data_IF_648613478521
#
_entry.id   IF_648613478521
#
_cell.length_a   1.000
_cell.length_b   1.000
_cell.length_c   1.000
_cell.angle_alpha   90.00
_cell.angle_beta   90.00
_cell.angle_gamma   90.00
#
_symmetry.space_group_name_H-M   'P 1'
#
loop_
_entity.id
_entity.type
_entity.pdbx_description
1 polymer ?
#
# COMPACT_ATOMS: atom_id res chain seq x y z
N UNK A 1 -21.28 -6.73 25.74
CA UNK A 1 -21.13 -7.72 25.59
C UNK A 1 -18.98 -7.73 25.25
N UNK A 2 -18.73 -6.71 26.22
CA UNK A 2 -17.13 -6.67 26.79
C UNK A 2 -16.32 -7.23 27.66
N UNK A 3 -17.31 -7.42 28.58
CA UNK A 3 -16.74 -8.14 30.00
C UNK A 3 -16.96 -9.65 29.96
N UNK A 4 -17.78 -10.40 29.58
CA UNK A 4 -18.45 -11.63 29.40
C UNK A 4 -16.56 -12.36 28.50
N UNK A 5 -15.80 -11.55 27.91
CA UNK A 5 -15.10 -12.54 26.75
C UNK A 5 -13.83 -12.35 27.25
N UNK A 6 -13.26 -11.37 28.34
CA UNK A 6 -12.05 -11.37 29.10
C UNK A 6 -12.15 -12.81 30.10
N UNK A 7 -13.04 -13.19 30.76
CA UNK A 7 -12.52 -14.32 31.67
C UNK A 7 -12.85 -15.55 30.71
N UNK A 8 -12.64 -15.63 29.75
CA UNK A 8 -12.57 -17.32 29.09
C UNK A 8 -11.16 -17.30 28.56
N UNK A 9 -9.98 -16.60 28.73
CA UNK A 9 -8.99 -16.58 28.17
C UNK A 9 -8.24 -16.90 29.30
N UNK A 10 -7.06 -18.23 29.28
CA UNK A 10 -6.28 -18.55 30.18
C UNK A 10 -5.30 -18.00 30.80
N UNK A 11 -4.79 -17.93 31.50
CA UNK A 11 -3.62 -17.86 31.92
C UNK A 11 -2.34 -17.89 31.02
N UNK A 12 -2.68 -19.55 30.80
CA UNK A 12 -1.20 -19.93 30.05
C UNK A 12 -1.67 -20.54 28.56
N UNK A 13 -1.11 -20.01 27.81
CA UNK A 13 -1.30 -20.27 26.78
C UNK A 13 -0.08 -21.04 25.91
N UNK A 14 -0.55 -21.79 24.44
CA UNK A 14 0.56 -21.79 23.68
C UNK A 14 0.81 -20.57 22.88
N UNK A 15 2.23 -20.35 22.71
CA UNK A 15 2.84 -18.87 22.53
C UNK A 15 3.54 -19.68 20.79
N UNK A 16 2.76 -18.80 19.75
CA UNK A 16 3.81 -18.89 18.50
C UNK A 16 4.51 -17.46 17.85
N UNK A 17 5.70 -17.36 17.36
CA UNK A 17 6.21 -16.36 17.29
C UNK A 17 5.82 -15.67 16.14
N UNK A 18 5.46 -14.98 15.69
CA UNK A 18 5.62 -13.94 14.52
C UNK A 18 6.84 -13.22 14.26
N UNK A 19 7.17 -13.58 12.77
CA UNK A 19 8.43 -12.37 12.39
C UNK A 19 8.41 -11.08 11.35
N UNK A 20 6.70 -11.49 10.29
CA UNK A 20 6.95 -10.52 9.25
C UNK A 20 5.59 -9.85 9.42
N UNK A 21 4.60 -10.10 10.82
CA UNK A 21 3.60 -9.25 10.94
C UNK A 21 3.14 -9.08 12.51
N UNK A 22 2.34 -8.37 13.10
CA UNK A 22 1.49 -8.34 14.19
C UNK A 22 0.11 -8.17 13.97
N UNK A 23 -0.12 -9.47 14.79
CA UNK A 23 -1.77 -9.64 14.93
C UNK A 23 -2.44 -8.32 15.59
N UNK A 24 -3.23 -8.13 14.92
CA UNK A 24 -4.27 -6.79 15.69
C UNK A 24 -5.53 -7.44 16.31
N UNK A 25 -6.35 -7.28 17.08
CA UNK A 25 -7.69 -7.64 17.90
C UNK A 25 -8.31 -6.95 16.77
N UNK A 26 -9.50 -8.30 16.53
CA UNK A 26 -10.58 -8.33 15.46
C UNK A 26 -9.76 -9.11 14.24
N UNK A 27 -8.68 -8.61 13.42
CA UNK A 27 -8.06 -8.76 12.59
C UNK A 27 -8.35 -10.38 12.42
N UNK A 28 -8.64 -10.92 10.97
CA UNK A 28 -8.82 -12.15 10.47
C UNK A 28 -7.47 -12.63 9.61
N UNK A 29 -6.66 -13.38 9.48
CA UNK A 29 -5.71 -13.38 8.58
C UNK A 29 -5.43 -15.33 8.37
N UNK A 30 -5.11 -15.75 7.13
CA UNK A 30 -4.37 -17.18 7.23
C UNK A 30 -3.11 -17.17 7.64
N UNK A 31 -2.34 -18.06 8.43
CA UNK A 31 -1.11 -18.09 8.75
C UNK A 31 -0.78 -19.85 7.51
N UNK A 32 0.26 -19.80 6.88
CA UNK A 32 0.85 -21.36 6.51
C UNK A 32 1.92 -21.80 7.31
N UNK A 33 1.73 -22.79 7.98
CA UNK A 33 2.78 -22.83 9.06
C UNK A 33 3.72 -25.00 8.37
N UNK A 34 4.59 -24.28 8.62
CA UNK A 34 5.82 -25.51 8.19
C UNK A 34 5.21 -26.67 9.15
N UNK A 35 6.35 -27.90 8.74
CA UNK A 35 5.91 -29.07 10.24
C UNK A 35 5.93 -28.50 11.69
N UNK A 36 7.48 -28.27 11.47
CA UNK A 36 7.93 -27.85 12.99
C UNK A 36 7.37 -26.56 13.38
N UNK A 37 6.47 -26.12 12.71
CA UNK A 37 5.15 -24.67 13.62
C UNK A 37 3.99 -25.39 13.97
N UNK A 38 4.00 -26.77 13.86
CA UNK A 38 2.90 -27.05 13.66
C UNK A 38 2.15 -27.43 15.68
N UNK A 39 3.24 -27.74 16.10
CA UNK A 39 2.75 -28.09 17.36
C UNK A 39 1.88 -27.05 18.37
N UNK A 40 2.60 -26.02 18.44
CA UNK A 40 1.84 -25.08 19.36
C UNK A 40 0.35 -25.12 18.99
N UNK A 41 -0.11 -24.73 17.75
CA UNK A 41 -1.56 -25.39 17.38
C UNK A 41 -2.38 -26.07 17.36
N UNK A 42 -1.42 -27.46 17.64
CA UNK A 42 -2.23 -28.39 17.88
C UNK A 42 -2.54 -28.48 19.45
N UNK A 43 -1.51 -28.03 20.31
CA UNK A 43 -1.98 -28.14 21.46
C UNK A 43 -2.90 -26.39 21.99
N UNK A 44 -2.96 -26.11 21.25
CA UNK A 44 -3.88 -24.58 21.25
C UNK A 44 -5.31 -25.44 21.18
N UNK A 45 -5.39 -26.37 20.48
CA UNK A 45 -7.07 -26.90 20.44
C UNK A 45 -7.17 -27.45 21.99
N UNK A 46 -6.40 -27.64 23.19
CA UNK A 46 -7.17 -27.92 24.24
C UNK A 46 -7.02 -26.71 24.96
N UNK A 47 -6.46 -25.78 24.56
CA UNK A 47 -6.96 -24.18 25.00
C UNK A 47 -7.66 -23.36 24.67
N UNK A 48 -9.14 -24.22 24.34
CA UNK A 48 -10.12 -23.93 24.03
C UNK A 48 -10.16 -23.10 22.82
N UNK A 49 -8.96 -23.76 21.60
CA UNK A 49 -8.93 -23.13 20.24
C UNK A 49 -8.23 -21.54 20.52
N UNK A 50 -7.60 -21.18 21.12
CA UNK A 50 -6.82 -20.21 21.77
C UNK A 50 -4.99 -20.21 21.69
N UNK A 51 -4.75 -19.42 20.68
CA UNK A 51 -2.75 -19.29 20.99
C UNK A 51 -2.55 -17.94 21.35
N UNK A 52 -1.73 -17.64 21.74
CA UNK A 52 -1.09 -15.91 21.83
C UNK A 52 0.27 -15.82 20.75
N UNK A 53 0.00 -15.07 19.96
CA UNK A 53 0.91 -14.24 19.15
C UNK A 53 1.48 -13.56 19.22
N UNK A 54 2.70 -13.35 19.28
CA UNK A 54 3.69 -11.95 19.31
C UNK A 54 4.77 -12.01 18.88
N UNK A 55 5.16 -10.78 18.00
CA UNK A 55 5.95 -10.54 17.56
C UNK A 55 7.62 -10.69 18.24
N UNK A 56 8.47 -11.63 17.65
CA UNK A 56 9.70 -11.99 17.35
C UNK A 56 10.70 -10.55 17.06
N UNK A 57 11.41 -10.03 18.66
CA UNK A 57 11.98 -8.86 18.20
C UNK A 57 13.37 -9.72 16.90
N UNK A 58 14.10 -8.85 15.91
CA UNK A 58 15.30 -9.48 15.41
C UNK A 58 16.23 -9.78 15.79
N UNK A 59 17.27 -10.13 15.25
CA UNK A 59 18.38 -10.64 15.91
C UNK A 59 18.89 -9.51 16.94
N UNK A 60 19.11 -9.97 18.33
CA UNK A 60 19.68 -9.28 19.52
C UNK A 60 20.74 -8.84 18.83
N UNK A 61 20.74 -7.60 18.72
CA UNK A 61 21.84 -6.63 18.99
C UNK A 61 22.42 -6.39 20.72
N UNK A 62 21.33 -6.59 21.14
CA UNK A 62 21.95 -7.10 23.17
C UNK A 62 21.28 -8.19 23.36
N UNK A 63 21.62 -9.12 24.46
CA UNK A 63 21.85 -10.45 24.66
C UNK A 63 20.52 -10.09 25.67
N UNK A 64 20.11 -8.75 26.25
CA UNK A 64 19.73 -8.85 27.72
C UNK A 64 17.97 -8.42 27.38
N UNK A 65 17.49 -7.96 25.72
CA UNK A 65 16.49 -7.70 25.64
C UNK A 65 16.12 -9.42 25.72
N UNK A 66 14.92 -9.44 25.84
CA UNK A 66 13.74 -10.56 26.05
C UNK A 66 13.81 -10.73 23.99
N UNK A 67 13.09 -12.20 24.09
CA UNK A 67 13.51 -12.23 22.56
C UNK A 67 11.72 -11.82 21.60
N UNK A 68 11.09 -11.88 22.09
CA UNK A 68 9.69 -11.34 21.74
C UNK A 68 9.38 -9.68 22.32
N UNK A 69 8.26 -9.05 21.52
CA UNK A 69 7.79 -7.80 21.85
C UNK A 69 6.69 -7.90 23.78
N UNK A 70 6.71 -7.05 24.21
CA UNK A 70 5.62 -7.13 25.31
C UNK A 70 4.17 -7.63 25.43
N UNK A 71 3.75 -6.41 24.15
CA UNK A 71 2.46 -7.09 23.94
C UNK A 71 2.03 -7.91 22.92
N UNK A 72 1.12 -8.83 22.73
CA UNK A 72 0.88 -9.65 21.57
C UNK A 72 -0.78 -9.54 21.45
N UNK A 73 -1.17 -10.51 21.07
CA UNK A 73 -2.76 -11.07 20.93
C UNK A 73 -2.85 -12.66 20.98
N UNK A 74 -3.75 -12.52 21.69
CA UNK A 74 -4.77 -14.02 21.92
C UNK A 74 -5.52 -14.11 20.26
N UNK A 75 -5.75 -14.86 19.37
CA UNK A 75 -6.13 -15.53 18.54
C UNK A 75 -6.94 -16.45 18.94
N UNK A 76 -8.09 -16.58 17.91
CA UNK A 76 -8.57 -17.76 18.23
C UNK A 76 -8.05 -18.79 16.50
N UNK A 77 -8.26 -19.69 17.08
CA UNK A 77 -8.05 -20.72 15.65
C UNK A 77 -9.92 -21.08 15.33
N UNK A 78 -9.98 -20.42 14.18
CA UNK A 78 -11.34 -20.45 13.24
C UNK A 78 -10.57 -21.71 12.14
N UNK A 79 -9.76 -22.24 11.57
CA UNK A 79 -9.99 -23.01 11.02
C UNK A 79 -8.61 -23.80 11.12
N UNK A 80 -8.32 -25.51 10.99
CA UNK A 80 -6.68 -25.89 11.18
C UNK A 80 -6.80 -26.95 9.93
N UNK A 81 -5.95 -26.52 8.86
CA UNK A 81 -6.02 -27.91 7.69
C UNK A 81 -4.65 -27.86 7.66
N UNK A 82 -4.22 -29.22 7.39
CA UNK A 82 -3.10 -29.90 7.47
C UNK A 82 -2.88 -30.25 5.56
N UNK A 83 -1.85 -29.76 5.28
CA UNK A 83 -1.84 -29.88 3.84
C UNK A 83 -1.46 -31.23 3.25
N UNK A 84 -1.44 -31.82 2.21
CA UNK A 84 -0.94 -32.79 1.51
C UNK A 84 0.50 -33.21 1.25
N UNK A 85 1.21 -31.65 1.14
CA UNK A 85 2.57 -31.35 1.13
C UNK A 85 3.46 -31.59 2.55
N UNK A 86 3.10 -31.39 3.77
CA UNK A 86 3.77 -31.09 4.69
C UNK A 86 3.11 -30.01 5.10
N UNK A 87 3.17 -29.62 6.38
CA UNK A 87 2.44 -28.33 6.68
C UNK A 87 1.06 -28.76 6.95
N UNK A 88 0.44 -27.02 7.46
CA UNK A 88 -1.38 -26.51 7.69
C UNK A 88 -1.45 -25.26 7.00
N UNK A 89 -2.38 -25.27 6.84
CA UNK A 89 -3.25 -23.62 6.32
C UNK A 89 -4.17 -23.62 7.77
N UNK A 90 -3.76 -22.97 8.84
CA UNK A 90 -4.47 -22.20 9.61
C UNK A 90 -5.23 -20.66 9.57
N UNK A 91 -6.52 -20.53 10.09
CA UNK A 91 -7.23 -19.21 9.87
C UNK A 91 -7.62 -18.67 11.02
N UNK A 92 -7.16 -17.74 11.37
CA UNK A 92 -6.96 -16.83 12.86
C UNK A 92 -7.49 -15.84 12.86
N UNK A 93 -8.18 -15.66 13.96
CA UNK A 93 -9.07 -14.12 14.47
C UNK A 93 -8.39 -14.01 15.84
N UNK A 94 -7.85 -12.22 15.63
CA UNK A 94 -7.31 -11.98 16.83
C UNK A 94 -8.59 -11.56 17.97
N UNK A 95 -8.31 -11.51 19.11
CA UNK A 95 -9.60 -11.76 19.92
C UNK A 95 -9.25 -10.40 21.06
N UNK A 96 -8.47 -10.39 21.84
CA UNK A 96 -7.71 -9.28 22.77
C UNK A 96 -6.20 -8.93 22.72
N UNK A 97 -5.37 -8.33 23.13
CA UNK A 97 -3.97 -7.50 23.36
C UNK A 97 -3.85 -8.38 24.87
N UNK A 98 -2.72 -9.31 24.59
CA UNK A 98 -1.71 -9.62 25.50
C UNK A 98 -0.58 -8.95 25.97
N UNK A 99 -0.18 -8.96 27.34
CA UNK A 99 1.14 -8.87 27.75
C UNK A 99 1.83 -10.18 28.23
N UNK A 100 2.72 -10.25 27.85
CA UNK A 100 3.58 -11.27 28.02
C UNK A 100 4.24 -11.51 29.53
N UNK A 101 4.04 -12.56 30.36
CA UNK A 101 4.25 -12.47 31.92
C UNK A 101 5.97 -13.18 32.23
N UNK A 102 5.41 -14.09 31.25
CA UNK A 102 7.25 -14.98 31.26
C UNK A 102 6.84 -16.24 30.43
N UNK A 103 7.49 -17.09 30.22
CA UNK A 103 7.56 -18.30 29.50
C UNK A 103 7.76 -19.49 30.65
N UNK A 104 6.51 -20.50 30.29
CA UNK A 104 6.23 -21.50 31.75
C UNK A 104 7.08 -23.14 31.03
N UNK A 105 7.42 -23.04 29.80
CA UNK A 105 7.27 -24.33 28.93
C UNK A 105 8.33 -23.65 27.96
N UNK A 106 9.56 -24.14 27.30
CA UNK A 106 9.98 -24.25 26.24
C UNK A 106 9.95 -24.82 25.54
N UNK A 107 9.90 -26.37 26.04
CA UNK A 107 9.88 -27.76 24.70
C UNK A 107 8.64 -28.57 25.48
N UNK A 108 7.93 -28.98 24.21
CA UNK A 108 8.37 -29.13 22.86
C UNK A 108 7.61 -27.94 21.93
N UNK A 109 6.86 -27.53 22.75
CA UNK A 109 6.93 -25.85 22.40
C UNK A 109 6.62 -24.51 23.62
N UNK A 110 6.85 -23.66 23.23
CA UNK A 110 6.77 -22.12 23.95
C UNK A 110 5.20 -22.63 24.81
N UNK A 111 4.77 -22.89 26.11
CA UNK A 111 3.58 -22.53 26.90
C UNK A 111 4.01 -21.09 27.33
N UNK A 112 3.59 -19.45 27.44
CA UNK A 112 3.51 -18.81 27.95
C UNK A 112 2.42 -18.45 28.93
N UNK A 113 2.79 -17.28 30.03
CA UNK A 113 1.85 -17.13 30.84
C UNK A 113 1.36 -15.87 30.09
N UNK A 114 0.08 -15.09 30.16
CA UNK A 114 -0.42 -13.97 29.82
C UNK A 114 -1.32 -13.17 29.81
N UNK A 115 -1.05 -11.89 29.93
CA UNK A 115 -2.20 -11.02 31.11
C UNK A 115 -2.59 -10.32 30.18
N UNK A 116 -4.30 -10.24 29.57
CA UNK A 116 -5.17 -9.32 29.07
C UNK A 116 -4.76 -8.06 29.69
N UNK A 117 -4.50 -7.21 28.48
CA UNK A 117 -4.79 -5.89 28.33
C UNK A 117 -6.42 -5.30 28.48
N UNK A 118 -6.19 -5.32 30.01
CA UNK A 118 -7.61 -4.51 29.76
C UNK A 118 -7.68 -2.78 29.10
N UNK A 119 -8.69 -1.96 28.27
CA UNK A 119 -8.50 -1.23 27.56
C UNK A 119 -9.78 -0.76 27.96
N UNK A 120 -9.80 0.78 28.18
CA UNK A 120 -10.40 2.00 28.26
C UNK A 120 -11.66 2.23 27.34
N UNK A 121 -12.97 1.62 27.22
CA UNK A 121 -13.92 1.73 25.92
C UNK A 121 -14.55 2.92 26.44
N UNK A 122 -14.84 3.82 27.15
CA UNK A 122 -15.57 4.61 27.19
C UNK A 122 -15.58 6.21 26.16
N UNK A 123 -16.17 6.27 25.96
CA UNK A 123 -16.59 7.66 25.03
C UNK A 123 -16.29 9.08 25.63
N UNK A 124 -15.18 9.72 25.07
CA UNK A 124 -15.40 11.08 25.12
C UNK A 124 -15.47 12.12 23.99
N UNK A 125 -15.53 13.36 24.05
CA UNK A 125 -15.62 14.16 22.96
C UNK A 125 -14.63 14.50 22.43
N UNK A 126 -13.04 14.22 23.08
CA UNK A 126 -11.83 13.97 22.16
C UNK A 126 -12.09 12.46 21.15
N UNK A 127 -12.04 11.53 21.71
CA UNK A 127 -12.47 10.15 21.35
C UNK A 127 -13.19 10.07 20.17
N UNK A 128 -14.42 11.19 20.10
CA UNK A 128 -15.38 10.93 19.37
C UNK A 128 -15.13 11.84 17.94
N UNK A 129 -14.39 13.06 18.50
CA UNK A 129 -14.11 13.80 17.80
C UNK A 129 -12.64 13.58 16.37
N UNK A 130 -11.69 12.22 16.89
CA UNK A 130 -10.87 12.04 16.34
C UNK A 130 -11.82 11.02 15.62
N UNK A 131 -12.50 10.22 15.89
CA UNK A 131 -12.99 8.90 15.27
C UNK A 131 -13.64 9.41 13.80
N UNK A 132 -14.67 10.48 14.00
CA UNK A 132 -15.32 11.35 12.72
C UNK A 132 -14.17 11.52 11.96
N UNK A 133 -13.23 12.25 11.83
CA UNK A 133 -11.93 12.45 11.35
C UNK A 133 -11.30 11.66 10.99
N UNK A 134 -10.96 10.83 11.53
CA UNK A 134 -10.20 9.15 10.81
C UNK A 134 -11.40 8.76 9.85
N UNK A 135 -12.72 8.77 10.14
CA UNK A 135 -13.32 8.13 9.30
C UNK A 135 -13.42 9.35 7.70
N UNK A 136 -13.47 10.17 8.16
CA UNK A 136 -13.09 11.31 6.95
C UNK A 136 -12.02 10.94 6.22
N UNK A 137 -10.70 10.77 6.45
CA UNK A 137 -9.19 10.30 6.28
C UNK A 137 -9.50 9.24 5.49
N UNK A 138 -10.07 8.30 6.07
CA UNK A 138 -10.54 6.94 5.34
C UNK A 138 -11.17 7.00 4.47
N UNK A 139 -12.09 8.04 3.88
CA UNK A 139 -13.23 7.92 3.01
C UNK A 139 -11.86 8.70 1.81
N UNK A 140 -11.19 9.77 2.02
CA UNK A 140 -10.27 10.53 1.26
C UNK A 140 -9.24 9.16 0.74
N UNK A 141 -8.86 8.18 1.21
CA UNK A 141 -7.43 7.12 1.01
C UNK A 141 -8.25 6.35 0.17
N UNK A 142 -9.83 5.95 0.50
CA UNK A 142 -10.22 5.35 -0.93
C UNK A 142 -10.44 5.92 -1.99
N UNK A 143 -10.90 7.00 -1.97
CA UNK A 143 -10.95 7.82 -3.27
C UNK A 143 -9.39 7.69 -3.89
N UNK A 144 -8.71 7.86 -3.33
CA UNK A 144 -7.28 7.14 -3.81
C UNK A 144 -6.73 6.15 -3.89
N UNK A 145 -7.71 5.12 -4.28
CA UNK A 145 -7.69 3.84 -5.02
C UNK A 145 -7.17 2.97 -3.74
N UNK A 146 -6.99 2.96 -2.44
CA UNK A 146 -7.03 1.82 -1.13
C UNK A 146 -8.52 1.20 -0.89
N UNK A 147 -8.55 0.29 -1.68
CA UNK A 147 -9.75 -0.09 -1.24
C UNK A 147 -9.91 -1.23 0.14
N UNK A 148 -11.05 -0.43 0.94
CA UNK A 148 -11.67 -1.36 2.16
C UNK A 148 -11.98 -2.53 1.61
N UNK A 149 -12.32 -4.00 2.25
CA UNK A 149 -13.10 -4.44 2.22
C UNK A 149 -14.74 -4.16 2.10
N UNK A 150 -16.06 -3.94 1.40
CA UNK A 150 -17.15 -4.08 1.22
C UNK A 150 -17.49 -4.24 2.99
N UNK A 151 -17.54 -5.21 3.43
CA UNK A 151 -18.25 -5.28 4.56
C UNK A 151 -17.64 -4.42 5.81
N UNK A 152 -16.29 -4.17 5.66
CA UNK A 152 -15.99 -3.27 6.67
C UNK A 152 -16.27 -1.68 6.10
N UNK A 153 -16.26 -1.32 5.00
CA UNK A 153 -16.88 -0.08 4.28
C UNK A 153 -18.29 0.09 4.92
N UNK A 154 -19.24 -0.93 4.80
CA UNK A 154 -20.55 -0.92 5.51
C UNK A 154 -20.70 -0.65 7.07
N UNK A 155 -19.43 -1.32 7.66
CA UNK A 155 -19.91 -1.43 9.08
C UNK A 155 -18.75 -0.21 9.91
N UNK A 156 -17.59 0.24 9.37
CA UNK A 156 -17.28 1.23 9.84
C UNK A 156 -17.68 2.77 10.82
N UNK A 157 -18.76 2.77 9.76
CA UNK A 157 -19.70 4.19 10.18
C UNK A 157 -20.53 3.60 11.57
N UNK A 158 -20.46 2.40 12.11
CA UNK A 158 -21.06 2.51 13.08
C UNK A 158 -20.89 1.84 14.37
N UNK A 159 -19.20 1.73 14.23
CA UNK A 159 -18.04 1.36 15.61
C UNK A 159 -18.37 2.34 16.26
N UNK A 160 -18.88 2.65 17.40
CA UNK A 160 -18.37 3.40 18.58
C UNK A 160 -17.68 3.44 20.10
N UNK A 161 -16.98 1.99 19.59
CA UNK A 161 -15.95 1.42 20.74
C UNK A 161 -14.58 2.34 20.07
N UNK A 162 -13.82 3.00 20.59
CA UNK A 162 -12.62 3.58 20.51
C UNK A 162 -11.51 2.91 20.18
N UNK A 163 -11.65 1.49 21.30
CA UNK A 163 -10.18 0.93 21.30
C UNK A 163 -10.76 -0.20 19.66
N UNK A 164 -12.13 -0.51 19.81
CA UNK A 164 -12.06 -1.14 18.46
C UNK A 164 -11.80 -0.71 16.93
N UNK A 165 -12.42 0.84 16.75
CA UNK A 165 -12.30 1.36 15.84
C UNK A 165 -10.74 1.79 15.44
N UNK A 166 -9.85 2.23 16.59
CA UNK A 166 -8.62 2.32 16.81
C UNK A 166 -7.77 1.53 15.77
N UNK A 167 -7.82 0.16 16.09
CA UNK A 167 -7.44 -1.44 15.81
C UNK A 167 -7.40 -1.49 14.39
N UNK A 168 -9.47 -1.41 14.22
CA UNK A 168 -9.87 -1.39 12.47
C UNK A 168 -9.04 -0.63 11.61
N UNK A 169 -8.45 0.57 12.26
CA UNK A 169 -8.00 1.91 11.27
C UNK A 169 -6.47 1.75 11.25
N UNK A 170 -5.86 0.94 12.58
CA UNK A 170 -4.67 0.59 12.20
C UNK A 170 -4.00 -0.84 11.49
N UNK A 171 -5.37 -1.52 10.73
CA UNK A 171 -4.97 -2.69 10.10
C UNK A 171 -4.94 -2.21 8.54
N UNK A 172 -5.37 -0.81 8.52
CA UNK A 172 -5.56 -0.58 6.96
C UNK A 172 -4.53 0.51 6.97
N UNK A 173 -3.55 1.34 7.29
CA UNK A 173 -2.73 2.11 7.64
C UNK A 173 -1.29 1.25 6.94
N UNK A 174 -0.67 1.30 5.87
CA UNK A 174 0.36 1.04 5.62
C UNK A 174 1.65 1.07 6.65
N UNK A 175 2.00 0.45 7.95
CA UNK A 175 3.16 1.02 8.43
C UNK A 175 4.00 -0.11 8.58
N UNK A 176 5.51 0.26 8.88
CA UNK A 176 6.59 -0.28 9.16
C UNK A 176 6.37 -1.23 10.49
N UNK A 177 6.65 -2.52 10.44
CA UNK A 177 6.23 -3.55 11.79
C UNK A 177 6.46 -2.80 13.02
N UNK A 178 7.57 -2.37 13.16
CA UNK A 178 7.86 -1.51 14.37
C UNK A 178 6.86 -0.43 14.48
N UNK A 179 6.31 0.36 13.80
CA UNK A 179 5.01 1.16 14.25
C UNK A 179 3.66 0.54 14.39
N UNK A 180 3.69 -0.51 13.72
CA UNK A 180 2.53 -1.24 14.24
C UNK A 180 2.78 -2.10 15.48
N UNK A 181 3.61 -2.20 15.32
CA UNK A 181 3.96 -2.77 17.02
C UNK A 181 4.19 -1.61 17.96
N UNK A 182 4.20 -0.69 17.46
CA UNK A 182 3.97 0.39 18.68
C UNK A 182 2.41 1.15 18.89
N UNK A 183 1.54 0.79 17.65
CA UNK A 183 0.56 0.89 17.81
C UNK A 183 -0.32 -0.26 18.52
N UNK A 184 -0.06 -1.23 18.90
CA UNK A 184 -0.43 -2.98 19.68
C UNK A 184 0.41 -2.47 20.89
N UNK A 185 1.25 -1.83 21.29
CA UNK A 185 2.05 -1.64 23.10
C UNK A 185 0.84 -0.27 23.04
N UNK A 186 0.33 0.39 22.84
CA UNK A 186 -0.69 1.48 23.29
C UNK A 186 -1.92 1.01 23.52
N UNK A 187 -2.10 0.94 24.85
CA UNK A 187 -2.93 0.75 25.54
C UNK A 187 -4.04 1.66 25.51
N UNK A 188 -4.07 2.57 25.90
CA UNK A 188 -5.36 3.69 25.74
C UNK A 188 -5.78 4.13 24.41
N UNK A 189 -6.73 4.00 24.26
CA UNK A 189 -7.18 4.25 22.38
C UNK A 189 -7.79 5.64 22.03
N UNK A 190 -7.63 6.48 22.65
CA UNK A 190 -8.15 7.90 23.02
C UNK A 190 -6.01 8.00 22.53
N UNK A 191 -4.98 7.53 22.62
CA UNK A 191 -3.35 8.16 22.69
C UNK A 191 -3.45 7.36 20.93
N UNK A 192 -4.02 5.88 21.26
CA UNK A 192 -3.92 4.75 20.01
C UNK A 192 -4.45 5.40 18.74
N UNK A 193 -6.05 6.54 18.84
CA UNK A 193 -6.34 7.11 18.06
C UNK A 193 -5.27 8.32 17.32
N UNK A 194 -4.72 8.85 18.38
CA UNK A 194 -4.26 10.23 18.02
C UNK A 194 -3.05 9.71 17.25
N UNK A 195 -2.21 8.48 17.23
CA UNK A 195 -1.38 7.82 16.62
C UNK A 195 -1.51 7.62 15.19
N UNK A 196 -2.64 6.58 15.13
CA UNK A 196 -3.44 6.23 14.20
C UNK A 196 -4.05 7.94 13.34
N UNK A 197 -4.48 8.82 13.64
CA UNK A 197 -4.61 9.73 12.80
C UNK A 197 -3.41 10.30 11.65
N UNK A 198 -2.05 10.43 12.81
CA UNK A 198 -1.25 10.84 12.51
C UNK A 198 -0.84 10.24 11.10
N UNK A 199 -0.76 8.84 11.31
CA UNK A 199 -0.22 7.71 10.25
C UNK A 199 -1.23 8.12 9.44
N UNK A 200 -2.62 8.27 8.96
CA UNK A 200 -3.52 8.51 8.13
C UNK A 200 -3.32 9.51 7.55
N UNK A 201 -2.99 10.23 8.16
CA UNK A 201 -2.91 12.05 7.79
C UNK A 201 -1.80 11.98 6.82
N UNK A 202 -0.80 11.74 6.95
CA UNK A 202 0.67 11.25 6.61
C UNK A 202 0.03 10.60 5.04
N UNK A 203 -0.33 9.46 5.14
CA UNK A 203 -0.78 8.64 3.91
C UNK A 203 -1.50 9.57 2.98
N UNK A 204 -2.80 10.23 3.29
CA UNK A 204 -3.85 10.45 2.69
C UNK A 204 -2.64 11.64 1.89
N UNK A 205 -1.60 12.12 2.57
CA UNK A 205 -1.28 13.28 1.76
C UNK A 205 -0.63 12.94 0.96
N UNK A 206 0.46 11.92 1.11
CA UNK A 206 1.44 10.71 0.17
C UNK A 206 0.52 10.36 -1.12
N UNK A 207 -0.76 10.30 -0.54
CA UNK A 207 -1.78 9.54 -1.71
C UNK A 207 -1.88 10.74 -2.97
N UNK A 208 -2.30 12.26 -2.30
CA UNK A 208 -2.59 12.93 -2.83
C UNK A 208 -1.68 13.74 -4.10
N UNK A 209 -0.22 13.25 -3.43
CA UNK A 209 0.94 14.05 -3.68
C UNK A 209 0.91 13.31 -5.25
N UNK A 210 0.95 11.94 -5.00
CA UNK A 210 1.28 10.71 -6.20
C UNK A 210 -0.22 11.08 -7.28
N UNK A 211 -1.30 11.16 -7.12
CA UNK A 211 -2.50 11.33 -7.89
C UNK A 211 -2.54 12.62 -8.56
N UNK A 212 -1.90 14.13 -7.92
CA UNK A 212 -1.50 15.08 -8.63
C UNK A 212 -0.45 14.98 -9.90
N UNK A 213 0.81 14.26 -9.44
CA UNK A 213 1.78 13.51 -10.13
C UNK A 213 1.32 12.91 -11.43
N UNK A 214 0.33 11.92 -11.01
CA UNK A 214 -0.03 11.18 -11.85
C UNK A 214 -0.91 11.68 -13.04
N UNK A 215 -1.94 12.80 -12.54
CA UNK A 215 -2.51 13.45 -13.46
C UNK A 215 -1.82 14.35 -14.27
N UNK A 216 -0.62 15.16 -14.01
CA UNK A 216 0.10 15.59 -14.47
C UNK A 216 0.55 14.96 -15.59
N UNK A 217 1.21 13.87 -15.30
CA UNK A 217 2.00 13.40 -16.09
C UNK A 217 1.11 12.61 -17.31
N UNK A 218 -0.34 11.66 -16.94
CA UNK A 218 -1.49 11.36 -18.14
C UNK A 218 -1.39 12.84 -19.10
N UNK A 219 -1.62 13.95 -18.39
CA UNK A 219 -2.20 15.22 -19.07
C UNK A 219 -0.94 15.68 -20.10
N UNK A 220 0.46 14.93 -19.77
CA UNK A 220 1.24 15.95 -20.85
C UNK A 220 1.71 14.54 -21.75
N UNK A 221 1.08 13.21 -21.60
CA UNK A 221 1.21 12.09 -22.44
C UNK A 221 0.06 12.12 -23.26
N UNK A 222 -1.17 12.21 -22.74
CA UNK A 222 -2.41 12.74 -24.22
C UNK A 222 -1.86 14.11 -24.98
N UNK A 223 -1.33 14.98 -24.26
CA UNK A 223 -0.86 16.20 -25.11
C UNK A 223 -0.01 15.41 -26.26
N UNK A 224 1.16 15.19 -26.00
CA UNK A 224 2.30 14.37 -26.76
C UNK A 224 1.46 13.55 -28.07
N UNK A 225 0.81 12.47 -27.55
CA UNK A 225 -0.49 11.65 -28.23
C UNK A 225 -0.86 12.34 -29.35
N UNK A 226 -1.54 13.45 -28.93
CA UNK A 226 -2.29 14.55 -29.91
C UNK A 226 -1.73 14.94 -30.78
N UNK A 227 -0.33 15.69 -30.34
CA UNK A 227 0.51 16.17 -31.27
C UNK A 227 1.25 15.37 -31.95
N UNK A 228 1.40 14.32 -31.97
CA UNK A 228 1.57 13.25 -32.95
C UNK A 228 1.07 12.84 -34.27
N UNK A 229 -0.62 12.62 -33.51
CA UNK A 229 -1.82 12.48 -34.47
C UNK A 229 -1.75 13.45 -35.61
N UNK A 230 -1.88 14.73 -34.91
CA UNK A 230 -2.19 15.85 -35.66
C UNK A 230 -1.16 16.04 -36.61
N UNK A 231 0.21 15.88 -36.43
CA UNK A 231 1.31 15.61 -37.66
C UNK A 231 1.49 14.57 -38.60
N UNK A 232 0.92 13.50 -38.21
CA UNK A 232 0.75 12.28 -38.99
C UNK A 232 -0.85 12.73 -40.33
N UNK A 233 -1.57 13.35 -39.39
CA UNK A 233 -3.24 14.16 -40.22
C UNK A 233 -2.20 14.68 -41.33
N UNK A 234 -1.56 15.69 -40.39
CA UNK A 234 -1.41 16.95 -41.69
C UNK A 234 -0.46 16.34 -42.89
N UNK A 235 0.49 15.36 -42.42
CA UNK A 235 1.41 14.75 -43.47
C UNK A 235 0.65 13.83 -44.85
N UNK A 236 -0.12 13.47 -44.15
CA UNK A 236 -1.09 12.22 -45.37
C UNK A 236 -2.15 13.44 -45.97
N UNK A 237 -2.56 14.76 -45.25
CA UNK A 237 -3.41 15.89 -46.12
C UNK A 237 -2.39 16.52 -46.96
N UNK A 238 -0.82 16.70 -46.96
CA UNK A 238 0.13 17.27 -47.75
C UNK A 238 0.31 16.49 -48.93
N UNK A 239 0.29 14.61 -48.72
CA UNK A 239 0.43 13.57 -49.63
C UNK A 239 -0.97 13.79 -50.35
N UNK A 240 -2.16 14.00 -49.72
CA UNK A 240 -3.37 13.55 -50.66
C UNK A 240 -2.98 14.98 -51.23
N UNK A 241 -3.21 16.36 -51.09
CA UNK A 241 -3.11 17.48 -51.85
C UNK A 241 -2.14 17.59 -53.18
N UNK A 242 -1.38 16.86 -53.03
CA UNK A 242 0.07 16.87 -53.83
C UNK A 242 0.80 17.63 -54.19
N UNK A 243 1.03 18.60 -52.41
CA UNK A 243 1.63 19.82 -52.56
C UNK A 243 3.32 19.11 -52.60
N UNK A 244 3.54 17.80 -52.43
CA UNK A 244 5.05 17.33 -52.68
C UNK A 244 5.60 18.01 -54.05
N UNK A 245 4.70 16.92 -55.13
CA UNK A 245 4.67 17.10 -55.80
C UNK A 245 5.06 18.33 -56.99
N UNK A 246 4.10 19.19 -56.64
CA UNK A 246 4.16 20.54 -56.82
C UNK A 246 5.17 21.61 -56.68
N UNK A 247 5.90 21.42 -55.55
CA UNK A 247 7.25 21.85 -54.91
C UNK A 247 8.43 20.91 -55.59
N UNK A 248 8.25 19.54 -55.60
CA UNK A 248 9.43 19.22 -55.82
C UNK A 248 9.93 19.50 -58.07
N UNK A 249 8.66 20.05 -58.86
CA UNK A 249 8.43 20.24 -60.01
C UNK A 249 9.32 21.74 -59.97
N UNK A 250 8.75 22.69 -59.31
CA UNK A 250 9.25 23.72 -59.11
C UNK A 250 10.68 23.97 -58.46
N UNK A 251 11.15 23.08 -57.55
CA UNK A 251 12.94 23.05 -57.53
C UNK A 251 13.46 22.75 -58.54
N UNK A 252 12.74 21.66 -59.22
CA UNK A 252 13.60 20.91 -60.60
C UNK A 252 14.10 22.22 -61.73
N UNK A 253 12.66 22.49 -61.52
CA UNK A 253 12.54 24.06 -62.87
C UNK A 253 14.27 24.91 -62.54
N UNK A 254 13.85 25.14 -61.25
CA UNK A 254 14.74 26.48 -60.71
C UNK A 254 16.37 25.79 -60.62
N UNK A 255 16.37 24.51 -60.66
CA UNK A 255 17.41 23.33 -60.89
C UNK A 255 18.26 23.97 -62.21
N UNK A 256 17.03 23.52 -63.39
CA UNK A 256 17.54 23.56 -64.98
C UNK A 256 17.80 24.82 -65.39
N UNK A 257 17.08 26.17 -65.05
CA UNK A 257 17.34 27.30 -64.89
C UNK A 257 18.70 28.06 -64.63
N UNK A 258 19.04 27.52 -63.35
CA UNK A 258 20.86 27.72 -62.91
C UNK A 258 21.88 26.82 -63.45
N UNK A 259 21.66 26.05 -64.34
CA UNK A 259 22.08 24.80 -65.08
C UNK A 259 22.57 25.82 -66.58
N UNK A 260 21.37 26.17 -67.00
CA UNK A 260 21.30 26.57 -68.94
C UNK A 260 21.45 28.66 -68.16
N UNK A 261 21.27 29.22 -67.39
CA UNK A 261 21.86 30.65 -67.54
C UNK A 261 23.36 31.06 -67.98
N UNK A 262 24.40 29.83 -67.57
CA UNK A 262 25.69 30.10 -68.13
C UNK A 262 26.84 31.04 -67.00
N UNK A 263 25.98 30.54 -65.65
CA UNK A 263 27.06 31.58 -64.97
C UNK A 263 28.46 31.11 -64.87
N UNK A 264 29.29 31.92 -64.13
CA UNK A 264 30.87 31.93 -64.02
C UNK A 264 30.33 31.03 -62.23
N UNK A 265 31.40 30.71 -62.33
CA UNK A 265 31.74 29.68 -61.41
C UNK A 265 31.35 30.19 -59.98
N UNK A 266 31.63 31.50 -59.33
CA UNK A 266 31.77 32.11 -58.22
C UNK A 266 30.78 31.98 -58.09
N UNK A 267 29.21 32.98 -59.51
CA UNK A 267 27.81 33.49 -59.21
C UNK A 267 27.02 31.99 -59.10
N UNK A 268 27.28 30.86 -59.68
CA UNK A 268 26.84 29.50 -59.70
C UNK A 268 26.91 29.10 -58.35
N UNK A 269 27.87 29.05 -57.79
CA UNK A 269 28.07 28.29 -56.01
C UNK A 269 27.27 29.02 -54.75
N UNK A 270 27.08 30.33 -55.66
CA UNK A 270 25.89 31.08 -54.50
C UNK A 270 24.27 30.87 -54.94
N UNK A 271 24.14 30.39 -56.15
CA UNK A 271 22.95 30.12 -56.78
C UNK A 271 22.40 28.89 -56.11
N UNK A 272 23.30 27.92 -56.09
CA UNK A 272 23.32 26.36 -55.94
C UNK A 272 22.84 26.13 -54.11
N UNK A 273 23.78 27.64 -53.48
CA UNK A 273 24.00 27.57 -52.27
C UNK A 273 21.88 28.05 -51.79
N UNK A 274 21.53 29.05 -52.63
CA UNK A 274 20.12 29.60 -52.33
C UNK A 274 19.33 28.78 -52.73
N UNK A 275 19.49 27.59 -53.73
CA UNK A 275 18.63 26.71 -53.62
C UNK A 275 18.43 25.69 -52.86
N UNK A 276 19.73 25.15 -52.31
CA UNK A 276 19.24 24.49 -51.36
C UNK A 276 19.10 24.93 -50.01
N UNK A 277 19.41 25.92 -49.88
CA UNK A 277 18.60 27.00 -48.51
C UNK A 277 16.85 27.07 -48.70
N UNK A 278 16.29 27.15 -50.27
CA UNK A 278 15.00 26.90 -50.30
C UNK A 278 14.34 25.39 -50.06
N UNK A 279 15.39 24.44 -50.38
CA UNK A 279 14.68 23.02 -50.17
C UNK A 279 14.04 22.98 -49.08
N UNK A 280 15.45 23.53 -48.07
CA UNK A 280 14.93 23.10 -46.41
C UNK A 280 13.65 24.14 -45.71
N UNK A 281 13.59 25.35 -46.58
CA UNK A 281 12.49 26.28 -46.08
C UNK A 281 11.33 25.44 -45.91
N UNK A 282 10.44 25.06 -45.19
CA UNK A 282 9.29 24.32 -45.17
C UNK A 282 8.21 26.03 -45.19
N UNK A 283 7.17 25.54 -46.35
CA UNK A 283 6.67 26.89 -46.72
C UNK A 283 5.60 27.52 -45.57
N UNK A 284 5.06 26.26 -44.62
CA UNK A 284 4.25 26.49 -43.33
C UNK A 284 4.86 27.26 -42.35
N UNK A 285 5.57 28.36 -42.23
CA UNK A 285 6.30 28.97 -41.50
C UNK A 285 5.68 30.27 -41.84
#
# INVERSE_FOLDING_TARGET
MSETAFSSIPEVLPLFPLQDMVAFPYMMFPLFLNEDDIPPFEEAMRFQNLIALFRKRGEPRDPSLPPYFETGTVCKINQFVKLPEGGAKVNLEGIARVRLEGVVLESPHILARVQVVREFTERSVVSDALMQSLNALLKIALSYGRPLPDDVLKMIDYIDNPARFSDLVALYVTLPLDELQDLLDTADPVERLKKVYIHLTNEVQRLQVRGEVQAEVTKRVGKTQKEYLLREQMKQIQEELGEDASRASELADLRKKIVSAGMPDPVRKIADKELKRLERINPAS
#
